data_IF_670376506498
#
_entry.id   IF_670376506498
#
_cell.length_a   1.000
_cell.length_b   1.000
_cell.length_c   1.000
_cell.angle_alpha   90.00
_cell.angle_beta   90.00
_cell.angle_gamma   90.00
#
_symmetry.space_group_name_H-M   'P 1'
#
loop_
_entity.id
_entity.type
_entity.pdbx_description
1 polymer ?
#
# COMPACT_ATOMS: atom_id res chain seq x y z
N UNK A 1 -53.16 -39.12 -21.31
CA UNK A 1 -52.25 -39.55 -19.78
C UNK A 1 -51.19 -38.80 -20.04
N UNK A 2 -50.15 -40.22 -21.06
CA UNK A 2 -48.64 -39.39 -21.68
C UNK A 2 -48.66 -37.64 -21.58
N UNK A 3 -49.21 -37.16 -22.18
CA UNK A 3 -49.20 -35.65 -22.31
C UNK A 3 -49.39 -35.13 -21.02
N UNK A 4 -50.19 -35.65 -20.15
CA UNK A 4 -50.93 -34.49 -18.90
C UNK A 4 -49.61 -34.55 -17.66
N UNK A 5 -49.08 -35.99 -17.87
CA UNK A 5 -48.09 -36.37 -16.91
C UNK A 5 -46.42 -35.66 -17.33
N UNK A 6 -45.80 -35.48 -18.55
CA UNK A 6 -45.31 -34.42 -19.09
C UNK A 6 -45.28 -32.96 -19.06
N UNK A 7 -46.33 -32.61 -19.09
CA UNK A 7 -47.00 -31.04 -18.63
C UNK A 7 -46.45 -31.30 -17.04
N UNK A 8 -46.84 -31.56 -16.18
CA UNK A 8 -46.98 -31.67 -14.43
C UNK A 8 -45.20 -31.98 -14.54
N UNK A 9 -43.99 -32.75 -14.84
CA UNK A 9 -43.07 -32.99 -15.15
C UNK A 9 -42.34 -31.85 -15.33
N UNK A 10 -42.52 -30.94 -16.43
CA UNK A 10 -42.39 -29.38 -16.86
C UNK A 10 -42.67 -28.60 -15.88
N UNK A 11 -43.61 -28.50 -15.50
CA UNK A 11 -44.17 -27.92 -14.21
C UNK A 11 -43.10 -27.79 -12.60
N UNK A 12 -43.03 -29.45 -12.26
CA UNK A 12 -42.33 -29.58 -10.96
C UNK A 12 -40.60 -29.09 -11.80
N UNK A 13 -40.29 -29.28 -12.65
CA UNK A 13 -38.80 -28.66 -12.97
C UNK A 13 -38.62 -27.23 -13.18
N UNK A 14 -39.97 -26.56 -13.60
CA UNK A 14 -39.75 -24.86 -13.06
C UNK A 14 -39.49 -24.55 -11.56
N UNK A 15 -40.66 -25.07 -10.76
CA UNK A 15 -40.78 -24.49 -9.75
C UNK A 15 -39.04 -25.49 -8.57
N UNK A 16 -38.30 -26.36 -9.13
CA UNK A 16 -37.13 -26.79 -8.49
C UNK A 16 -35.89 -25.77 -9.27
N UNK A 17 -35.78 -24.92 -9.34
CA UNK A 17 -34.82 -23.57 -9.79
C UNK A 17 -35.00 -22.32 -8.99
N UNK A 18 -35.68 -22.47 -7.66
CA UNK A 18 -35.46 -21.42 -6.77
C UNK A 18 -34.48 -21.99 -5.57
N UNK A 19 -33.22 -21.56 -5.98
CA UNK A 19 -31.91 -21.82 -4.94
C UNK A 19 -32.81 -21.05 -3.97
N UNK A 20 -32.48 -21.24 -2.54
CA UNK A 20 -33.03 -20.79 -1.63
C UNK A 20 -31.26 -19.45 -1.71
N UNK A 21 -32.16 -18.31 -2.14
CA UNK A 21 -31.13 -16.85 -1.74
C UNK A 21 -31.91 -16.36 -0.71
N UNK A 22 -31.42 -16.07 0.59
CA UNK A 22 -32.24 -15.37 1.31
C UNK A 22 -32.90 -13.89 0.46
N UNK A 23 -34.14 -13.60 0.72
CA UNK A 23 -34.65 -12.63 0.40
C UNK A 23 -34.01 -11.20 0.39
N UNK A 24 -33.42 -10.44 0.25
CA UNK A 24 -33.01 -9.63 -0.21
C UNK A 24 -33.65 -8.22 0.80
N UNK A 25 -32.70 -7.30 1.70
CA UNK A 25 -33.74 -6.79 2.22
C UNK A 25 -33.45 -4.89 2.11
N UNK A 26 -32.65 -5.13 0.81
CA UNK A 26 -33.07 -3.96 -0.32
C UNK A 26 -34.60 -4.11 -0.88
N UNK A 27 -34.46 -2.65 -0.73
CA UNK A 27 -35.96 -2.03 -1.53
C UNK A 27 -35.79 -0.94 -2.56
N UNK A 28 -35.83 -0.21 -3.60
CA UNK A 28 -35.80 0.77 -4.00
C UNK A 28 -37.06 1.30 -3.73
N UNK A 29 -38.02 1.35 -3.12
CA UNK A 29 -39.36 2.38 -2.81
C UNK A 29 -39.38 2.30 -1.15
N UNK A 30 -38.06 2.03 -0.77
CA UNK A 30 -37.81 2.47 0.51
C UNK A 30 -35.99 2.30 0.76
N UNK A 31 -35.81 3.15 -0.09
CA UNK A 31 -34.01 2.99 0.26
C UNK A 31 -33.17 3.29 1.37
N UNK A 32 -31.88 3.16 1.38
CA UNK A 32 -31.20 2.77 2.49
C UNK A 32 -30.22 3.90 2.21
N UNK A 33 -29.72 4.54 3.22
CA UNK A 33 -28.43 5.63 3.44
C UNK A 33 -27.68 4.93 3.96
N UNK A 34 -26.33 5.16 3.31
CA UNK A 34 -25.32 4.81 3.84
C UNK A 34 -24.62 6.06 4.29
N UNK A 35 -23.75 6.04 5.39
CA UNK A 35 -22.88 7.66 5.41
C UNK A 35 -21.46 7.03 5.33
N UNK A 36 -20.85 7.77 4.30
CA UNK A 36 -19.39 6.94 4.44
C UNK A 36 -18.24 8.18 4.54
N UNK A 37 -17.13 7.73 5.83
CA UNK A 37 -15.95 8.71 5.69
C UNK A 37 -14.67 7.67 4.76
N UNK A 38 -13.91 8.49 4.36
CA UNK A 38 -12.87 7.53 3.02
C UNK A 38 -11.83 8.32 3.25
N UNK A 39 -10.85 8.20 2.51
CA UNK A 39 -9.18 9.17 2.87
C UNK A 39 -8.38 9.40 1.31
N UNK A 40 -9.79 9.31 -0.02
CA UNK A 40 -9.22 9.48 -0.91
C UNK A 40 -8.89 10.95 -1.56
N UNK A 41 -8.49 12.02 -0.72
CA UNK A 41 -9.39 13.55 -0.74
C UNK A 41 -8.04 14.51 -1.26
N UNK A 42 -6.96 13.95 -1.57
CA UNK A 42 -5.86 14.54 -1.99
C UNK A 42 -5.99 15.60 -3.36
N UNK A 43 -6.62 14.69 -4.57
CA UNK A 43 -6.95 15.16 -5.79
C UNK A 43 -8.48 15.96 -5.58
N UNK A 44 -7.99 16.96 -6.26
CA UNK A 44 -9.23 18.40 -6.48
C UNK A 44 -10.64 17.71 -6.93
N UNK A 45 -10.62 16.49 -8.10
CA UNK A 45 -11.97 15.68 -7.87
C UNK A 45 -11.41 13.98 -7.47
N UNK A 46 -12.31 14.10 -6.25
CA UNK A 46 -11.62 12.45 -5.41
C UNK A 46 -12.28 11.32 -6.74
N UNK A 47 -11.48 10.87 -6.85
CA UNK A 47 -11.85 9.28 -7.87
C UNK A 47 -12.77 8.42 -7.14
N UNK A 48 -12.81 8.27 -5.40
CA UNK A 48 -14.04 7.52 -4.76
C UNK A 48 -15.06 8.93 -4.64
N UNK A 49 -15.29 9.77 -4.63
CA UNK A 49 -16.61 10.29 -4.79
C UNK A 49 -16.95 10.21 -5.97
N UNK A 50 -16.43 10.22 -7.49
CA UNK A 50 -17.00 10.05 -8.72
C UNK A 50 -17.61 8.61 -8.53
N UNK A 51 -17.33 7.49 -8.21
CA UNK A 51 -17.64 6.36 -7.89
C UNK A 51 -18.51 6.18 -7.26
N UNK A 52 -18.96 7.00 -6.34
CA UNK A 52 -20.05 6.58 -5.58
C UNK A 52 -21.17 7.78 -5.87
N UNK A 53 -20.80 8.62 -6.98
CA UNK A 53 -22.34 9.10 -7.91
C UNK A 53 -22.41 8.12 -9.09
N UNK A 54 -21.23 7.79 -9.57
CA UNK A 54 -22.01 6.37 -10.54
C UNK A 54 -22.41 5.66 -9.61
N UNK A 55 -22.47 5.06 -8.71
CA UNK A 55 -23.23 3.86 -7.78
C UNK A 55 -24.60 4.44 -7.57
N UNK A 56 -24.24 5.53 -7.14
CA UNK A 56 -25.91 5.96 -6.31
C UNK A 56 -26.85 6.28 -7.70
N UNK A 57 -26.19 6.72 -9.21
CA UNK A 57 -27.17 6.79 -10.41
C UNK A 57 -27.17 5.78 -10.66
N UNK A 58 -26.79 4.36 -10.58
CA UNK A 58 -26.75 3.27 -11.28
C UNK A 58 -27.34 1.92 -10.21
N UNK A 59 -26.46 1.03 -9.84
CA UNK A 59 -26.21 -0.11 -9.20
C UNK A 59 -27.41 0.29 -7.80
N UNK A 60 -27.16 1.92 -6.60
CA UNK A 60 -27.49 1.78 -5.91
C UNK A 60 -29.11 2.32 -6.11
N UNK A 61 -29.43 2.99 -6.92
CA UNK A 61 -31.17 3.70 -7.46
C UNK A 61 -31.92 1.91 -7.73
N UNK A 62 -31.06 1.30 -8.59
CA UNK A 62 -31.85 -0.16 -9.03
C UNK A 62 -32.02 -1.03 -7.34
N UNK A 63 -31.13 -0.90 -6.66
CA UNK A 63 -31.41 -1.79 -4.97
C UNK A 63 -31.67 -0.72 -4.11
N UNK A 64 -31.92 0.63 -4.20
CA UNK A 64 -32.39 0.88 -3.16
C UNK A 64 -30.92 1.45 -2.75
N UNK A 65 -30.34 1.52 -3.02
CA UNK A 65 -29.08 2.24 -1.69
C UNK A 65 -28.72 3.85 -2.20
N UNK A 66 -28.09 4.49 -1.08
CA UNK A 66 -27.33 5.99 -1.60
C UNK A 66 -26.76 5.46 -0.38
N UNK A 67 -25.28 6.38 -1.20
CA UNK A 67 -24.53 6.31 -0.62
C UNK A 67 -23.72 7.78 -0.21
N UNK A 68 -23.61 8.42 0.69
CA UNK A 68 -23.39 9.55 1.06
C UNK A 68 -22.12 10.29 1.80
N UNK A 69 -21.29 10.99 1.36
CA UNK A 69 -20.16 10.92 1.91
C UNK A 69 -20.17 12.08 2.84
N UNK A 70 -19.87 12.07 4.40
CA UNK A 70 -20.03 12.76 4.96
C UNK A 70 -18.56 13.21 6.18
N UNK A 71 -17.33 12.69 5.53
CA UNK A 71 -15.94 13.27 6.02
C UNK A 71 -15.17 12.62 4.82
N UNK A 72 -14.24 13.74 4.20
CA UNK A 72 -12.67 13.58 3.53
C UNK A 72 -12.10 13.70 4.38
N UNK A 73 -10.84 13.32 4.71
CA UNK A 73 -9.95 13.11 5.30
C UNK A 73 -8.61 11.79 4.73
N UNK A 74 -7.67 12.02 5.41
CA UNK A 74 -5.96 10.79 5.46
C UNK A 74 -6.23 9.96 6.40
N UNK A 75 -5.21 8.39 5.95
CA UNK A 75 -4.62 7.77 6.25
C UNK A 75 -4.44 8.10 7.94
N UNK A 76 -3.50 9.40 8.67
CA UNK A 76 -3.08 9.67 9.18
C UNK A 76 -3.67 10.41 10.75
N UNK A 77 -5.15 10.86 9.54
CA UNK A 77 -5.78 11.60 11.15
C UNK A 77 -7.07 10.69 11.14
N UNK A 78 -7.74 9.87 10.39
CA UNK A 78 -8.91 8.67 10.10
C UNK A 78 -9.23 8.37 11.39
N UNK A 79 -8.16 7.57 12.24
CA UNK A 79 -8.37 7.05 13.13
C UNK A 79 -8.76 7.76 14.56
N UNK A 80 -8.01 9.16 14.87
CA UNK A 80 -8.08 9.83 15.89
C UNK A 80 -9.78 10.39 15.38
N UNK A 81 -10.11 10.82 14.51
CA UNK A 81 -11.33 11.28 14.37
C UNK A 81 -12.62 10.15 14.13
N UNK A 82 -12.47 8.95 14.16
CA UNK A 82 -13.27 8.20 14.25
C UNK A 82 -13.16 7.79 15.92
N UNK A 83 -12.42 8.07 17.14
CA UNK A 83 -12.01 8.15 18.53
C UNK A 83 -12.93 9.11 19.03
N UNK A 84 -12.53 10.54 18.28
CA UNK A 84 -13.53 11.55 19.07
C UNK A 84 -14.86 11.38 18.61
N UNK A 85 -15.55 10.93 17.36
CA UNK A 85 -16.80 10.77 16.97
C UNK A 85 -17.43 9.38 17.98
N UNK A 86 -16.69 7.70 18.26
CA UNK A 86 -16.84 7.31 19.13
C UNK A 86 -17.20 7.75 20.52
N UNK A 87 -16.47 8.71 20.84
CA UNK A 87 -16.48 9.40 22.60
C UNK A 87 -17.50 10.36 22.64
N UNK A 88 -18.14 10.32 21.54
CA UNK A 88 -19.00 12.00 21.17
C UNK A 88 -18.29 13.12 21.74
N UNK A 89 -17.19 13.61 21.47
CA UNK A 89 -16.63 14.68 21.68
C UNK A 89 -17.27 15.62 20.88
N UNK A 90 -16.94 17.11 21.48
CA UNK A 90 -17.82 18.35 21.39
C UNK A 90 -17.08 18.92 19.89
N UNK A 91 -17.78 18.64 19.29
CA UNK A 91 -17.74 19.16 17.57
C UNK A 91 -17.75 17.61 16.63
N UNK A 92 -17.26 16.92 17.06
CA UNK A 92 -16.84 15.62 16.50
C UNK A 92 -18.23 15.01 15.29
N UNK A 93 -18.16 14.79 14.47
CA UNK A 93 -19.10 14.45 13.74
C UNK A 93 -19.68 13.08 13.69
N UNK A 94 -20.87 13.04 13.45
CA UNK A 94 -21.17 11.54 14.12
C UNK A 94 -20.60 10.41 13.57
N UNK A 95 -20.29 8.93 13.74
CA UNK A 95 -20.36 7.85 13.11
C UNK A 95 -20.78 7.34 11.88
N UNK A 96 -19.65 7.24 10.96
CA UNK A 96 -20.27 6.60 9.97
C UNK A 96 -20.68 5.04 9.82
N UNK A 97 -21.60 5.16 9.03
CA UNK A 97 -22.14 3.75 8.49
C UNK A 97 -21.09 2.84 7.98
N UNK A 98 -19.68 3.51 7.12
CA UNK A 98 -18.95 2.96 6.12
C UNK A 98 -17.90 3.61 6.25
N UNK A 99 -16.58 2.97 6.52
CA UNK A 99 -15.08 4.06 6.47
C UNK A 99 -13.81 3.49 6.18
N UNK A 100 -13.14 4.35 5.94
CA UNK A 100 -11.56 3.86 5.58
C UNK A 100 -11.00 3.33 7.08
N UNK A 101 -10.23 2.16 7.08
CA UNK A 101 -9.83 1.27 7.98
C UNK A 101 -8.58 0.76 7.74
N UNK A 102 -8.25 0.54 8.83
CA UNK A 102 -7.00 -0.08 9.39
C UNK A 102 -7.29 -1.20 10.41
N UNK A 103 -6.79 -2.72 10.95
CA UNK A 103 -7.58 -3.26 11.70
C UNK A 103 -7.06 -2.99 12.75
N UNK A 104 -5.82 -1.70 13.07
CA UNK A 104 -5.89 -0.98 14.46
C UNK A 104 -7.53 -0.07 14.51
N UNK A 105 -8.11 0.23 13.80
CA UNK A 105 -9.13 1.13 14.13
C UNK A 105 -10.48 -0.26 14.42
N UNK A 106 -9.89 -1.49 13.95
CA UNK A 106 -11.19 -2.67 14.58
C UNK A 106 -10.53 -2.85 15.97
N UNK A 107 -9.31 -2.88 16.32
CA UNK A 107 -9.10 -2.45 17.64
C UNK A 107 -10.12 -1.65 18.87
N UNK A 108 -9.87 -0.47 18.27
CA UNK A 108 -10.13 0.84 18.35
C UNK A 108 -11.51 0.85 19.31
N UNK A 109 -12.55 0.33 18.34
CA UNK A 109 -14.30 0.56 17.86
C UNK A 109 -14.48 -1.17 18.08
N UNK A 110 -13.52 -2.00 19.09
CA UNK A 110 -13.95 -2.99 19.32
C UNK A 110 -14.59 -4.31 17.60
N UNK A 111 -13.71 -4.79 17.55
CA UNK A 111 -14.21 -5.90 16.48
C UNK A 111 -15.19 -6.76 16.14
N UNK A 112 -16.15 -6.46 17.46
CA UNK A 112 -17.74 -7.43 17.35
C UNK A 112 -18.81 -6.25 16.82
N UNK A 113 -18.56 -5.01 16.66
CA UNK A 113 -19.55 -3.98 16.37
C UNK A 113 -19.01 -3.47 15.11
N UNK A 114 -18.12 -4.13 14.53
CA UNK A 114 -18.22 -4.49 12.45
C UNK A 114 -18.94 -5.37 11.86
N UNK A 115 -19.23 -4.94 11.45
CA UNK A 115 -19.69 -6.28 9.89
C UNK A 115 -18.58 -7.44 9.90
N UNK A 116 -18.76 -8.36 10.00
CA UNK A 116 -17.65 -9.56 9.54
C UNK A 116 -18.35 -9.92 7.92
N UNK A 117 -17.56 -9.16 7.03
CA UNK A 117 -17.96 -9.67 5.44
C UNK A 117 -18.19 -10.74 5.32
N UNK A 118 -17.57 -12.31 5.82
CA UNK A 118 -17.67 -13.68 5.52
C UNK A 118 -19.07 -13.25 5.73
N UNK A 119 -19.80 -13.22 6.43
CA UNK A 119 -21.52 -13.23 6.14
C UNK A 119 -22.29 -12.43 5.02
N UNK A 120 -22.01 -11.90 4.22
CA UNK A 120 -21.96 -10.87 3.58
C UNK A 120 -21.08 -11.65 2.06
N UNK A 121 -20.23 -11.97 1.72
CA UNK A 121 -19.15 -12.41 0.92
C UNK A 121 -19.22 -14.63 1.22
N UNK A 122 -19.25 -14.83 0.29
CA UNK A 122 -19.01 -16.40 0.15
C UNK A 122 -17.95 -16.54 -0.28
N UNK A 123 -17.24 -18.00 0.29
CA UNK A 123 -16.16 -18.72 0.00
C UNK A 123 -15.52 -18.02 -1.40
N UNK A 124 -16.65 -18.42 -2.24
CA UNK A 124 -16.07 -18.78 -4.00
C UNK A 124 -16.20 -16.89 -4.47
N UNK A 125 -16.76 -15.97 -3.83
CA UNK A 125 -16.90 -14.77 -3.84
C UNK A 125 -14.55 -14.08 -3.46
N UNK A 126 -15.05 -14.61 -2.00
CA UNK A 126 -13.59 -14.47 -1.37
C UNK A 126 -12.67 -14.52 -2.21
N UNK A 127 -12.53 -15.58 -2.95
CA UNK A 127 -11.33 -16.36 -3.85
C UNK A 127 -11.28 -15.47 -5.14
N UNK A 128 -12.07 -14.27 -5.71
CA UNK A 128 -11.77 -13.46 -6.45
C UNK A 128 -10.86 -12.23 -6.10
N UNK A 129 -10.47 -12.13 -5.06
CA UNK A 129 -9.35 -11.34 -4.35
C UNK A 129 -7.98 -11.82 -4.00
N UNK A 130 -6.83 -11.33 -3.85
CA UNK A 130 -5.77 -11.73 -3.05
C UNK A 130 -5.85 -12.18 -1.82
N UNK A 131 -5.07 -13.36 -2.01
CA UNK A 131 -5.58 -13.48 -0.30
C UNK A 131 -4.58 -13.29 0.39
N UNK A 132 -3.72 -12.34 0.22
CA UNK A 132 -2.76 -11.80 1.39
C UNK A 132 -3.66 -10.44 2.16
N UNK A 133 -4.45 -9.88 1.05
CA UNK A 133 -5.21 -8.85 1.26
C UNK A 133 -6.22 -9.04 1.83
N UNK A 134 -7.10 -9.67 1.63
CA UNK A 134 -8.02 -10.11 2.41
C UNK A 134 -7.42 -11.24 3.81
N UNK A 135 -6.33 -11.61 4.09
CA UNK A 135 -6.30 -12.05 5.48
C UNK A 135 -5.81 -10.48 5.94
N UNK A 136 -5.29 -9.30 5.76
CA UNK A 136 -5.00 -8.64 6.25
C UNK A 136 -5.78 -8.01 7.06
N UNK A 137 -6.92 -8.23 6.26
CA UNK A 137 -8.58 -7.62 7.35
C UNK A 137 -8.84 -8.39 8.18
N UNK A 138 -8.53 -9.77 8.51
CA UNK A 138 -9.01 -10.52 9.56
C UNK A 138 -8.99 -9.67 10.96
N UNK A 139 -9.65 -10.28 11.92
CA UNK A 139 -9.93 -9.74 13.47
C UNK A 139 -10.44 -10.77 14.14
N UNK A 140 -10.09 -11.04 15.38
CA UNK A 140 -10.95 -12.17 16.02
C UNK A 140 -12.11 -12.35 15.67
N UNK A 141 -13.11 -11.27 15.57
CA UNK A 141 -14.16 -11.26 14.61
C UNK A 141 -14.24 -11.92 13.85
N UNK A 142 -13.55 -12.21 12.78
CA UNK A 142 -13.71 -12.16 11.54
C UNK A 142 -13.47 -11.53 10.60
N UNK A 143 -13.47 -11.33 9.14
CA UNK A 143 -13.04 -10.34 8.12
C UNK A 143 -13.45 -9.08 8.57
N UNK A 144 -13.58 -8.18 9.29
CA UNK A 144 -13.78 -7.14 9.60
C UNK A 144 -13.22 -6.01 8.55
N UNK A 145 -11.98 -5.78 7.91
CA UNK A 145 -12.04 -4.80 6.91
C UNK A 145 -11.38 -5.61 5.54
N UNK A 146 -12.65 -4.85 4.87
CA UNK A 146 -12.53 -5.44 3.19
C UNK A 146 -11.41 -4.71 2.44
N UNK A 147 -10.45 -5.75 1.80
CA UNK A 147 -9.55 -4.91 1.11
C UNK A 147 -10.63 -3.83 -0.66
N UNK A 148 -9.87 -3.11 -0.55
CA UNK A 148 -10.38 -2.52 -1.51
C UNK A 148 -9.74 -1.71 -2.14
N UNK A 149 -8.05 -0.93 -2.14
CA UNK A 149 -7.06 -0.87 -2.59
C UNK A 149 -6.22 -1.09 -1.36
N UNK A 150 -4.55 -1.34 -1.95
CA UNK A 150 -3.40 -1.48 -1.20
C UNK A 150 -2.33 -0.67 -2.19
N UNK A 151 -1.21 -0.62 -1.34
CA UNK A 151 -0.08 0.26 -1.86
C UNK A 151 1.27 -0.93 -1.05
N UNK A 152 1.87 -1.16 -2.26
CA UNK A 152 3.34 -1.48 -1.75
C UNK A 152 4.44 -0.61 -1.80
N UNK A 153 5.95 -0.95 -1.73
CA UNK A 153 6.80 0.31 -2.18
C UNK A 153 7.42 0.14 -3.57
N UNK A 154 8.30 1.16 -4.37
CA UNK A 154 8.54 0.77 -5.45
C UNK A 154 9.70 1.96 -5.54
N UNK A 155 10.33 1.26 -6.42
CA UNK A 155 11.85 2.00 -7.26
C UNK A 155 10.99 3.18 -8.31
N UNK A 156 11.08 4.85 -7.64
CA UNK A 156 10.79 5.60 -8.69
C UNK A 156 12.34 6.12 -9.30
N UNK A 157 12.88 6.18 -10.35
CA UNK A 157 13.69 6.93 -10.48
C UNK A 157 13.13 8.00 -11.63
N UNK A 158 14.72 8.98 -11.93
CA UNK A 158 14.67 9.64 -12.78
C UNK A 158 15.31 9.08 -13.63
N UNK A 159 14.25 8.37 -14.48
CA UNK A 159 15.07 7.86 -15.74
C UNK A 159 15.55 8.74 -16.76
N UNK A 160 15.41 9.73 -17.26
CA UNK A 160 16.26 10.91 -17.77
C UNK A 160 17.84 10.64 -17.56
N UNK A 161 18.00 11.25 -16.29
CA UNK A 161 19.18 11.12 -15.47
C UNK A 161 19.87 10.12 -15.76
N UNK A 162 19.54 8.71 -15.13
CA UNK A 162 19.17 7.40 -15.33
C UNK A 162 19.87 6.86 -16.57
N UNK A 163 19.42 7.44 -17.61
CA UNK A 163 19.77 7.06 -19.14
C UNK A 163 21.09 7.35 -19.43
N UNK A 164 21.58 8.34 -18.95
CA UNK A 164 22.68 9.62 -19.29
C UNK A 164 23.82 8.61 -17.92
N UNK A 165 23.15 8.56 -16.92
CA UNK A 165 24.54 7.27 -15.50
C UNK A 165 24.63 6.26 -16.36
N UNK A 166 23.50 5.52 -17.17
CA UNK A 166 23.84 4.01 -17.94
C UNK A 166 24.50 4.37 -19.14
N UNK A 167 24.61 5.15 -19.88
CA UNK A 167 25.01 5.36 -20.86
C UNK A 167 26.76 5.67 -20.69
N UNK A 168 27.01 6.44 -19.89
CA UNK A 168 28.89 6.44 -19.16
C UNK A 168 29.27 5.12 -18.28
N UNK A 169 28.18 4.51 -17.65
CA UNK A 169 29.54 3.44 -16.54
C UNK A 169 28.89 2.26 -17.05
N UNK A 170 27.72 2.10 -17.98
CA UNK A 170 27.24 0.54 -18.12
C UNK A 170 25.96 -0.35 -17.79
N UNK A 171 25.87 0.58 -16.22
CA UNK A 171 25.04 0.30 -15.55
C UNK A 171 23.41 -0.23 -16.09
N UNK A 172 22.65 -0.62 -16.04
CA UNK A 172 21.62 -0.93 -16.64
C UNK A 172 20.11 -1.03 -15.54
N UNK A 173 19.28 -1.17 -15.86
CA UNK A 173 17.87 -0.66 -15.30
C UNK A 173 17.72 -2.64 -14.64
N UNK A 174 18.42 -3.63 -15.21
CA UNK A 174 18.42 -4.74 -14.88
C UNK A 174 19.30 -4.82 -13.70
N UNK A 175 20.24 -4.15 -13.43
CA UNK A 175 21.61 -4.39 -12.11
C UNK A 175 20.45 -4.17 -10.95
N UNK A 176 19.35 -3.00 -11.21
CA UNK A 176 18.73 -2.51 -9.98
C UNK A 176 17.44 -3.88 -9.21
N UNK A 177 17.99 -5.02 -9.72
CA UNK A 177 16.72 -6.19 -9.69
C UNK A 177 16.77 -7.10 -8.38
N UNK A 178 18.02 -6.20 -7.61
CA UNK A 178 18.68 -7.31 -6.28
C UNK A 178 19.09 -5.90 -5.66
N UNK A 179 19.66 -6.31 -4.44
CA UNK A 179 19.68 -5.21 -3.41
C UNK A 179 21.06 -5.25 -3.57
N UNK A 180 21.98 -6.39 -3.75
CA UNK A 180 23.58 -5.88 -4.33
C UNK A 180 23.69 -5.57 -5.71
N UNK A 181 23.07 -5.50 -6.49
CA UNK A 181 23.14 -4.70 -8.04
C UNK A 181 22.71 -3.56 -7.76
N UNK A 182 21.52 -3.21 -7.07
CA UNK A 182 21.54 -1.83 -6.24
C UNK A 182 22.26 -0.80 -5.56
N UNK A 183 23.12 -1.38 -4.99
CA UNK A 183 23.72 -0.95 -3.90
C UNK A 183 25.32 -0.43 -4.48
N UNK A 184 25.50 -1.79 -5.64
CA UNK A 184 27.11 -1.60 -6.45
C UNK A 184 26.63 -0.10 -7.74
N UNK A 185 25.40 -0.26 -8.13
CA UNK A 185 24.78 1.06 -8.82
C UNK A 185 24.82 2.20 -8.04
N UNK A 186 24.49 2.18 -7.03
CA UNK A 186 24.16 3.80 -5.99
C UNK A 186 26.17 3.84 -5.70
N UNK A 187 27.06 2.99 -5.52
CA UNK A 187 28.09 3.36 -4.84
C UNK A 187 28.78 4.16 -6.36
N UNK A 188 28.74 3.36 -8.03
CA UNK A 188 29.30 3.88 -8.94
C UNK A 188 28.39 5.23 -9.27
N UNK A 189 27.01 5.22 -9.36
CA UNK A 189 26.06 6.88 -9.23
C UNK A 189 27.53 7.87 -8.21
N UNK A 190 27.51 7.65 -7.29
CA UNK A 190 27.96 8.31 -6.33
C UNK A 190 29.37 8.82 -6.50
N UNK A 191 30.39 8.02 -7.42
CA UNK A 191 31.34 8.78 -7.75
C UNK A 191 31.50 9.41 -9.50
N UNK A 192 30.53 8.82 -10.47
CA UNK A 192 30.09 9.31 -11.52
C UNK A 192 29.53 10.71 -11.17
N UNK A 193 28.91 11.43 -10.05
CA UNK A 193 27.90 12.26 -9.85
C UNK A 193 28.88 13.15 -9.40
N UNK A 194 30.07 13.06 -8.59
CA UNK A 194 30.59 14.03 -8.01
C UNK A 194 30.48 13.89 -6.51
N UNK A 195 29.92 12.68 -6.16
CA UNK A 195 29.27 12.59 -4.29
C UNK A 195 27.91 12.90 -4.24
N UNK A 196 27.29 12.89 -5.25
CA UNK A 196 25.58 12.85 -4.73
C UNK A 196 25.17 11.44 -4.61
N UNK A 197 24.17 11.49 -3.45
CA UNK A 197 23.55 10.47 -2.83
C UNK A 197 22.38 9.75 -3.94
N UNK A 198 22.69 8.38 -4.44
CA UNK A 198 21.63 7.68 -5.19
C UNK A 198 19.78 7.94 -4.60
N UNK A 199 19.44 7.60 -3.69
CA UNK A 199 18.57 6.85 -3.12
C UNK A 199 18.02 7.67 -2.09
N UNK A 200 16.56 8.14 -2.32
CA UNK A 200 15.85 8.71 -0.97
C UNK A 200 15.26 7.01 -0.50
N UNK A 201 15.72 6.78 1.09
CA UNK A 201 14.87 5.80 1.60
C UNK A 201 13.66 6.32 2.21
N UNK A 202 12.74 6.26 1.62
CA UNK A 202 11.27 5.91 2.77
C UNK A 202 11.19 4.67 3.70
N UNK A 203 11.06 4.95 5.14
CA UNK A 203 10.45 3.82 5.83
C UNK A 203 11.81 2.88 5.56
N UNK A 204 13.17 3.03 5.33
CA UNK A 204 14.39 2.13 5.39
C UNK A 204 14.18 1.19 6.48
N UNK A 205 13.62 0.74 7.93
CA UNK A 205 13.61 -0.09 8.46
C UNK A 205 12.36 -0.73 8.13
N UNK A 206 11.47 -0.79 7.04
CA UNK A 206 10.94 -1.82 6.63
C UNK A 206 11.29 -2.74 5.26
N UNK A 207 11.96 -2.16 4.70
CA UNK A 207 13.28 -3.12 4.05
C UNK A 207 14.27 -3.97 5.03
N UNK A 208 15.08 -3.38 6.14
CA UNK A 208 15.50 -4.43 7.14
C UNK A 208 14.37 -5.63 7.46
N UNK A 209 13.37 -5.04 7.63
CA UNK A 209 12.24 -6.20 8.35
C UNK A 209 11.95 -7.09 6.89
N UNK A 210 11.77 -6.75 5.90
CA UNK A 210 11.53 -7.64 4.79
C UNK A 210 12.64 -8.20 4.63
N UNK A 211 13.91 -8.08 4.46
CA UNK A 211 14.49 -9.15 4.29
C UNK A 211 15.52 -10.03 5.38
N UNK A 212 15.04 -9.62 6.28
CA UNK A 212 15.07 -10.84 7.41
C UNK A 212 14.06 -11.48 7.27
N UNK A 213 12.44 -11.39 6.45
CA UNK A 213 11.41 -12.13 6.45
C UNK A 213 12.26 -13.06 5.62
N UNK A 214 12.61 -12.42 4.53
CA UNK A 214 12.94 -13.35 3.16
C UNK A 214 13.98 -14.18 3.41
N UNK A 215 14.84 -14.17 4.23
CA UNK A 215 16.03 -14.46 4.74
C UNK A 215 15.27 -16.10 5.92
N UNK A 216 14.79 -15.98 6.52
CA UNK A 216 14.23 -16.50 7.92
C UNK A 216 13.01 -17.23 7.64
N UNK A 217 11.97 -16.23 6.48
CA UNK A 217 10.57 -16.92 6.63
C UNK A 217 9.60 -15.77 7.56
N UNK A 218 10.48 -15.04 8.63
CA UNK A 218 9.60 -14.61 9.71
C UNK A 218 10.67 -13.48 10.09
N UNK A 219 9.89 -12.41 9.97
CA UNK A 219 10.84 -11.13 10.70
C UNK A 219 10.95 -11.09 12.40
N UNK A 220 11.96 -11.11 12.99
CA UNK A 220 12.48 -11.13 14.51
C UNK A 220 11.97 -10.00 15.14
N UNK A 221 11.69 -10.01 15.87
CA UNK A 221 10.82 -8.76 16.79
C UNK A 221 11.08 -9.42 18.59
N UNK A 222 11.57 -8.97 19.30
CA UNK A 222 11.92 -8.72 21.08
C UNK A 222 9.93 -8.65 21.62
N UNK A 223 9.65 -9.05 23.14
CA UNK A 223 8.34 -9.04 23.21
C UNK A 223 8.04 -7.58 23.48
N UNK A 224 8.95 -6.61 23.41
CA UNK A 224 8.90 -4.91 23.71
C UNK A 224 8.20 -4.49 22.11
N UNK A 225 8.16 -5.38 21.12
CA UNK A 225 7.69 -5.18 19.56
C UNK A 225 9.17 -4.45 18.97
N UNK A 226 10.33 -4.04 19.08
CA UNK A 226 11.45 -4.00 18.61
C UNK A 226 12.18 -5.00 17.80
N UNK A 227 12.89 -5.11 17.52
CA UNK A 227 13.93 -6.28 16.70
C UNK A 227 14.59 -6.74 17.60
N UNK A 228 14.40 -8.32 17.98
CA UNK A 228 15.63 -8.21 18.39
C UNK A 228 17.13 -8.49 18.08
N UNK A 229 17.46 -7.83 18.82
CA UNK A 229 19.31 -7.06 18.13
C UNK A 229 19.88 -8.70 18.73
N UNK A 230 19.41 -9.56 19.80
CA UNK A 230 20.36 -10.48 19.70
C UNK A 230 20.46 -11.40 18.48
N UNK A 231 19.20 -12.01 17.32
CA UNK A 231 19.49 -12.58 16.13
C UNK A 231 20.68 -12.09 15.49
N UNK A 232 21.42 -13.01 15.21
CA UNK A 232 22.38 -12.36 14.14
C UNK A 232 21.61 -11.85 12.78
N UNK A 233 20.69 -12.60 11.95
CA UNK A 233 19.80 -12.24 11.10
C UNK A 233 19.71 -10.48 11.27
N UNK A 234 18.87 -9.89 12.34
CA UNK A 234 18.80 -8.69 12.35
C UNK A 234 19.77 -7.83 12.20
N UNK A 235 21.37 -7.91 12.45
CA UNK A 235 22.62 -7.32 12.22
C UNK A 235 22.49 -7.26 10.78
N UNK A 236 22.53 -8.45 10.74
CA UNK A 236 23.44 -8.90 8.62
C UNK A 236 22.31 -7.76 8.08
N UNK A 237 20.87 -8.01 8.30
CA UNK A 237 20.09 -7.41 7.21
C UNK A 237 20.45 -5.70 7.66
N UNK A 238 20.52 -5.25 8.95
CA UNK A 238 20.87 -3.86 9.60
C UNK A 238 22.03 -2.80 8.64
N UNK A 239 23.01 -4.41 8.50
CA UNK A 239 24.33 -4.07 8.03
C UNK A 239 24.39 -3.42 6.72
N UNK A 240 23.44 -4.40 5.73
CA UNK A 240 23.34 -4.11 4.35
C UNK A 240 22.68 -3.04 3.87
N UNK A 241 22.08 -2.29 4.89
CA UNK A 241 21.57 -1.07 4.96
C UNK A 241 22.68 0.00 5.29
N UNK A 242 23.08 0.04 6.14
CA UNK A 242 23.64 0.98 7.16
C UNK A 242 25.32 1.22 6.39
N UNK A 243 25.54 -0.04 5.87
CA UNK A 243 26.59 0.53 5.13
C UNK A 243 26.42 1.56 3.86
N UNK A 244 26.20 1.10 2.47
CA UNK A 244 25.27 2.45 1.87
C UNK A 244 25.18 3.89 2.58
N UNK A 245 24.36 3.59 3.51
CA UNK A 245 24.17 5.25 4.84
C UNK A 245 25.12 5.56 4.64
N UNK A 246 25.81 5.05 5.52
CA UNK A 246 27.20 5.22 6.24
C UNK A 246 28.37 5.84 4.71
N UNK A 247 28.08 5.14 3.59
CA UNK A 247 28.94 6.06 2.61
C UNK A 247 28.53 7.14 1.66
N UNK A 248 26.71 7.81 2.44
CA UNK A 248 26.51 8.47 1.64
C UNK A 248 25.66 8.07 0.49
N UNK A 249 25.37 6.73 -0.12
CA UNK A 249 24.89 6.31 -1.27
C UNK A 249 23.54 6.25 -1.36
N UNK A 250 23.17 5.96 -0.14
CA UNK A 250 21.67 5.75 0.17
C UNK A 250 21.41 7.20 0.93
N UNK A 251 20.41 7.83 1.62
CA UNK A 251 19.81 8.66 2.85
C UNK A 251 18.63 8.51 3.18
N UNK A 252 18.57 8.60 4.73
CA UNK A 252 17.09 8.53 5.55
C UNK A 252 16.73 10.42 5.16
N UNK A 253 15.84 10.46 4.84
CA UNK A 253 14.93 12.18 4.79
C UNK A 253 14.22 12.06 5.94
N UNK A 254 13.66 13.88 6.30
CA UNK A 254 12.61 14.04 6.38
C UNK A 254 11.41 14.30 5.22
N UNK A 255 11.88 14.60 4.63
CA UNK A 255 11.55 14.72 3.04
C UNK A 255 10.61 13.49 2.43
N UNK A 256 9.94 13.42 1.81
CA UNK A 256 9.73 11.83 1.26
C UNK A 256 10.40 11.67 -0.29
N UNK A 257 10.79 10.37 -0.71
CA UNK A 257 11.93 10.15 -2.15
C UNK A 257 10.94 10.83 -2.89
N UNK A 258 9.90 11.34 -3.63
CA UNK A 258 9.31 11.80 -4.11
C UNK A 258 9.95 13.47 -4.03
N UNK A 259 9.96 14.44 -3.29
CA UNK A 259 10.50 15.32 -3.52
C UNK A 259 11.98 15.14 -3.99
N UNK A 260 12.92 14.69 -3.24
CA UNK A 260 14.55 14.47 -3.69
C UNK A 260 14.30 14.21 -5.13
N UNK A 261 13.81 13.48 -5.62
CA UNK A 261 13.83 12.80 -7.26
C UNK A 261 13.35 13.74 -8.03
N UNK A 262 11.89 14.86 -7.80
CA UNK A 262 11.75 15.53 -8.68
C UNK A 262 12.43 17.17 -8.30
N UNK A 263 13.13 17.58 -7.25
CA UNK A 263 14.33 18.81 -7.13
C UNK A 263 15.81 17.75 -7.43
N UNK A 264 15.75 16.72 -8.46
CA UNK A 264 16.85 16.26 -9.06
C UNK A 264 18.17 16.26 -7.79
N UNK A 265 17.71 16.33 -6.71
CA UNK A 265 18.60 15.67 -5.38
C UNK A 265 19.24 14.90 -5.46
N UNK A 266 18.61 13.60 -5.85
CA UNK A 266 18.99 12.27 -5.46
C UNK A 266 18.08 11.37 -7.04
N UNK A 267 19.20 10.69 -7.25
CA UNK A 267 18.33 9.89 -9.06
C UNK A 267 17.27 8.98 -8.42
N UNK A 268 16.88 8.60 -7.40
CA UNK A 268 15.53 8.00 -7.23
C UNK A 268 15.10 7.41 -6.13
N UNK A 269 14.12 7.01 -5.76
CA UNK A 269 13.43 7.31 -4.10
C UNK A 269 12.87 5.36 -4.34
N UNK A 270 12.73 5.24 -3.22
CA UNK A 270 11.79 3.81 -2.27
C UNK A 270 10.65 4.46 -1.61
N UNK A 271 9.88 4.50 -2.55
CA UNK A 271 8.58 5.15 -1.68
C UNK A 271 7.11 4.22 -2.02
N UNK A 272 5.75 5.11 -1.22
CA UNK A 272 4.91 4.25 -1.70
C UNK A 272 4.55 3.90 -3.08
N UNK A 273 3.49 3.35 -3.78
CA UNK A 273 3.31 3.21 -5.07
C UNK A 273 2.16 4.69 -5.49
N UNK A 274 1.16 5.12 -4.01
CA UNK A 274 0.33 5.87 -4.35
C UNK A 274 1.55 6.95 -4.38
N UNK A 275 2.43 7.28 -3.85
CA UNK A 275 3.13 8.60 -4.60
C UNK A 275 3.34 8.73 -5.75
N UNK A 276 2.74 8.21 -6.74
CA UNK A 276 3.29 8.69 -8.36
C UNK A 276 2.71 9.51 -8.49
N UNK A 277 0.61 10.02 -7.66
CA UNK A 277 0.55 11.02 -8.10
C UNK A 277 1.20 12.62 -7.72
N UNK A 278 2.42 12.95 -6.90
CA UNK A 278 3.28 13.31 -6.56
C UNK A 278 3.83 13.84 -7.30
N UNK A 279 4.66 13.13 -8.81
CA UNK A 279 5.52 12.99 -9.53
C UNK A 279 4.59 13.55 -10.91
N UNK A 280 5.78 14.44 -11.49
CA UNK A 280 5.94 15.44 -13.19
C UNK A 280 6.04 14.99 -13.84
N UNK A 281 6.19 15.61 -14.92
CA UNK A 281 7.13 15.13 -16.27
C UNK A 281 8.47 16.01 -15.91
N UNK A 282 8.87 16.42 -14.83
CA UNK A 282 9.97 17.89 -15.25
C UNK A 282 10.40 17.80 -14.16
N UNK A 283 11.99 17.37 -13.56
CA UNK A 283 12.50 18.04 -12.58
C UNK A 283 13.19 19.27 -12.33
N UNK A 284 12.78 19.49 -11.66
CA UNK A 284 13.06 21.18 -11.43
C UNK A 284 14.75 21.37 -10.46
N UNK A 285 15.38 21.57 -10.75
CA UNK A 285 17.11 21.45 -9.36
C UNK A 285 17.16 23.04 -8.64
N UNK A 286 18.01 22.74 -7.38
CA UNK A 286 18.09 23.95 -6.98
C UNK A 286 18.90 25.38 -7.88
N UNK A 287 18.97 25.51 -8.76
CA UNK A 287 19.16 26.51 -9.31
C UNK A 287 18.62 27.26 -10.48
N UNK A 288 17.06 26.38 -10.25
CA UNK A 288 16.16 26.91 -10.92
C UNK A 288 16.10 26.08 -12.56
N UNK A 289 16.73 25.46 -12.78
CA UNK A 289 16.81 25.21 -14.22
C UNK A 289 15.96 24.04 -14.28
N UNK A 290 15.49 23.75 -15.07
CA UNK A 290 14.47 22.21 -15.27
C UNK A 290 14.60 21.48 -16.59
N UNK A 291 14.51 20.22 -16.75
CA UNK A 291 14.72 19.32 -17.42
C UNK A 291 13.36 18.30 -18.05
N UNK A 292 12.83 17.84 -19.16
CA UNK A 292 11.96 16.67 -18.98
C UNK A 292 12.32 15.18 -17.98
N UNK A 293 11.65 14.89 -17.15
CA UNK A 293 12.02 14.13 -16.25
C UNK A 293 11.04 12.65 -16.75
N UNK A 294 11.93 11.47 -17.98
CA UNK A 294 11.41 10.38 -18.09
C UNK A 294 11.52 9.70 -16.63
N UNK A 295 10.34 9.96 -15.84
CA UNK A 295 10.19 8.87 -14.55
C UNK A 295 9.95 7.16 -14.93
N UNK A 296 10.63 6.71 -14.11
CA UNK A 296 10.80 5.01 -14.49
C UNK A 296 10.14 4.44 -13.06
N UNK A 297 9.37 3.64 -13.15
CA UNK A 297 9.20 2.75 -11.76
C UNK A 297 9.14 1.00 -12.10
N UNK A 298 10.26 0.80 -11.17
CA UNK A 298 10.49 -0.69 -10.99
C UNK A 298 10.22 -1.19 -10.08
N UNK A 299 10.00 -2.51 -9.97
CA UNK A 299 9.62 -3.51 -8.66
C UNK A 299 10.56 -3.33 -7.73
N UNK A 300 10.62 -3.19 -5.99
CA UNK A 300 11.79 -3.31 -5.19
C UNK A 300 12.65 -4.52 -5.42
N UNK A 301 14.18 -3.69 -5.50
CA UNK A 301 14.93 -5.13 -5.41
C UNK A 301 14.88 -6.22 -4.99
N UNK A 302 15.14 -7.49 -4.88
CA UNK A 302 15.25 -8.86 -4.56
C UNK A 302 15.92 -9.09 -3.08
N UNK A 303 16.08 -9.57 -2.58
CA UNK A 303 17.25 -10.45 -2.07
C UNK A 303 17.69 -11.11 -2.14
N UNK A 304 17.09 -12.15 -3.09
CA UNK A 304 17.45 -13.72 -3.33
C UNK A 304 17.10 -14.49 -2.98
N UNK A 305 16.52 -13.86 -2.18
CA UNK A 305 15.87 -15.67 -1.23
C UNK A 305 14.79 -16.43 -2.30
N UNK A 306 14.28 -17.56 -1.83
CA UNK A 306 13.26 -18.20 -1.91
C UNK A 306 12.14 -17.61 -2.27
N UNK A 307 11.80 -17.02 -1.06
CA UNK A 307 10.41 -16.21 -0.91
C UNK A 307 10.68 -14.56 -0.85
N UNK A 308 10.61 -13.93 -1.78
CA UNK A 308 10.80 -12.49 -1.51
C UNK A 308 9.27 -12.20 -1.19
N UNK A 309 9.56 -11.01 -0.24
CA UNK A 309 8.30 -10.40 0.01
C UNK A 309 8.21 -8.53 0.09
N UNK A 310 7.49 -7.96 -0.23
CA UNK A 310 6.76 -6.92 -0.57
C UNK A 310 5.58 -6.32 0.96
N UNK A 311 5.93 -5.07 1.16
CA UNK A 311 5.05 -4.25 2.17
C UNK A 311 3.83 -4.21 1.72
N UNK A 312 2.68 -4.83 2.23
CA UNK A 312 1.24 -4.58 1.98
C UNK A 312 0.96 -2.99 2.94
N UNK A 313 0.47 -2.05 2.48
CA UNK A 313 -0.35 -0.88 3.45
C UNK A 313 -1.19 -0.84 2.51
N UNK A 314 -1.90 0.49 3.19
CA UNK A 314 -3.65 1.09 2.56
C UNK A 314 -4.57 0.68 3.58
N UNK A 315 -5.92 1.63 2.96
CA UNK A 315 -6.96 1.21 4.22
C UNK A 315 -7.57 0.47 3.31
N UNK A 316 -8.23 -0.56 3.94
CA UNK A 316 -9.81 -1.35 3.22
C UNK A 316 -11.03 -0.34 3.86
N UNK A 317 -12.04 -0.97 3.71
CA UNK A 317 -13.10 -0.41 4.28
C UNK A 317 -13.62 -1.60 5.23
N UNK A 318 -14.23 -0.81 6.53
CA UNK A 318 -15.06 -1.15 7.80
C UNK A 318 -16.42 -0.65 7.92
N UNK A 319 -17.12 -1.17 8.08
CA UNK A 319 -19.04 -0.88 8.38
C UNK A 319 -19.10 -1.37 9.44
N UNK A 320 -19.79 -0.36 10.39
CA UNK A 320 -20.68 -0.65 11.83
C UNK A 320 -21.96 -1.77 11.57
N UNK A 321 -21.66 -2.50 12.64
CA UNK A 321 -22.87 -3.38 12.64
C UNK A 321 -24.14 -2.77 13.48
N UNK A 322 -25.04 -2.22 12.51
CA UNK A 322 -26.14 -1.59 12.83
C UNK A 322 -27.47 -2.35 12.64
N UNK A 323 -27.28 -2.55 11.77
CA UNK A 323 -28.60 -2.99 10.45
C UNK A 323 -28.35 -4.30 10.23
N UNK A 324 -28.97 -5.28 9.39
CA UNK A 324 -28.78 -6.36 8.76
C UNK A 324 -29.02 -5.50 6.87
N UNK A 325 -30.06 -4.82 7.12
CA UNK A 325 -30.05 -3.99 5.66
C UNK A 325 -29.18 -3.15 4.79
N UNK A 326 -28.28 -2.13 6.30
CA UNK A 326 -27.13 -1.66 5.98
C UNK A 326 -26.24 -2.22 5.60
N UNK A 327 -25.99 -3.67 6.52
CA UNK A 327 -24.54 -4.15 6.11
C UNK A 327 -24.82 -5.16 4.75
N UNK A 328 -26.19 -5.57 4.33
CA UNK A 328 -26.03 -5.65 2.83
C UNK A 328 -25.82 -4.95 1.74
N UNK A 329 -26.27 -3.62 1.98
CA UNK A 329 -26.35 -2.11 1.56
C UNK A 329 -24.50 -2.06 1.18
N UNK A 330 -24.05 -2.44 2.09
CA UNK A 330 -22.12 -1.94 2.22
C UNK A 330 -21.48 -3.11 1.15
N UNK A 331 -21.90 -4.37 1.56
CA UNK A 331 -22.01 -5.34 1.02
C UNK A 331 -22.05 -4.98 -0.76
N UNK A 332 -23.18 -4.81 -0.74
CA UNK A 332 -23.38 -4.48 -2.34
C UNK A 332 -22.77 -3.59 -2.75
N UNK A 333 -22.04 -2.38 -2.75
CA UNK A 333 -21.27 -1.40 -2.79
C UNK A 333 -19.71 -1.88 -3.12
N UNK A 334 -19.60 -2.66 -2.05
CA UNK A 334 -18.28 -3.24 -2.37
C UNK A 334 -17.70 -3.92 -3.05
N UNK A 335 -18.99 -4.81 -3.52
CA UNK A 335 -19.02 -5.80 -4.66
C UNK A 335 -18.77 -4.89 -5.85
N UNK A 336 -19.51 -4.09 -5.78
CA UNK A 336 -19.25 -3.20 -7.53
C UNK A 336 -18.44 -2.23 -7.44
N UNK A 337 -17.62 -1.75 -6.18
CA UNK A 337 -16.74 -0.88 -6.49
C UNK A 337 -15.17 -1.63 -6.09
N UNK A 338 -15.34 -3.31 -6.37
CA UNK A 338 -14.31 -4.11 -6.47
C UNK A 338 -14.52 -4.64 -8.00
N UNK A 339 -15.00 -4.53 -8.49
CA UNK A 339 -15.00 -5.35 -9.91
C UNK A 339 -14.53 -4.90 -10.69
N UNK A 340 -13.74 -5.93 -11.37
CA UNK A 340 -11.88 -5.78 -11.81
C UNK A 340 -11.89 -4.33 -12.65
N UNK A 341 -12.74 -4.18 -13.53
CA UNK A 341 -12.19 -2.98 -14.49
C UNK A 341 -12.57 -2.05 -13.43
N UNK A 342 -13.62 -1.20 -12.85
CA UNK A 342 -13.79 -0.41 -11.81
C UNK A 342 -12.59 -0.53 -11.07
N UNK A 343 -12.18 -1.35 -10.21
CA UNK A 343 -10.94 -1.50 -9.47
C UNK A 343 -9.51 -1.24 -9.98
N UNK A 344 -9.51 -1.10 -11.04
CA UNK A 344 -8.05 -1.01 -11.98
C UNK A 344 -8.29 0.10 -12.68
N UNK A 345 -9.54 1.19 -12.79
CA UNK A 345 -9.90 2.55 -13.12
C UNK A 345 -9.64 2.97 -11.51
N UNK A 346 -9.81 2.56 -10.57
CA UNK A 346 -9.68 3.62 -9.34
C UNK A 346 -8.17 3.67 -9.01
N UNK A 347 -7.55 2.69 -9.50
CA UNK A 347 -6.67 2.40 -8.53
C UNK A 347 -5.19 3.14 -9.49
N UNK A 348 -5.67 2.92 -10.60
CA UNK A 348 -4.80 4.12 -11.69
C UNK A 348 -4.69 5.12 -11.64
N UNK A 349 -6.12 5.85 -11.05
CA UNK A 349 -6.28 7.13 -10.90
C UNK A 349 -5.17 7.40 -9.46
N UNK A 350 -5.30 6.61 -8.54
CA UNK A 350 -4.56 6.77 -7.05
C UNK A 350 -3.48 6.33 -7.05
N UNK A 351 -2.79 5.82 -8.10
CA UNK A 351 -1.32 4.87 -7.53
C UNK A 351 -1.48 3.81 -6.61
N UNK A 352 -2.39 3.35 -5.89
CA UNK A 352 -2.74 1.60 -5.77
C UNK A 352 -2.73 0.75 -6.52
N UNK A 353 -2.94 -0.45 -5.66
CA UNK A 353 -2.92 -1.87 -6.21
C UNK A 353 -4.18 -2.40 -6.65
N UNK A 354 -4.64 -2.78 -7.15
CA UNK A 354 -6.00 -3.96 -7.70
C UNK A 354 -5.77 -5.09 -6.13
N UNK A 355 -7.22 -4.83 -6.02
CA UNK A 355 -7.78 -5.78 -4.77
C UNK A 355 -8.16 -7.44 -5.42
N UNK A 356 -8.40 -7.28 -6.69
CA UNK A 356 -8.95 -8.41 -7.27
C UNK A 356 -8.05 -9.36 -7.66
N UNK A 357 -7.88 -10.50 -8.17
CA UNK A 357 -7.01 -11.54 -8.94
C UNK A 357 -6.98 -11.07 -10.78
N UNK A 358 -8.34 -10.78 -11.07
CA UNK A 358 -8.54 -10.48 -12.40
C UNK A 358 -8.71 -9.35 -13.08
N UNK A 359 -8.29 -8.33 -12.17
CA UNK A 359 -7.63 -7.09 -12.47
C UNK A 359 -6.39 -6.93 -12.56
N UNK A 360 -5.15 -7.65 -12.45
CA UNK A 360 -4.09 -7.46 -12.78
C UNK A 360 -3.77 -8.61 -14.15
N UNK A 361 -4.97 -9.16 -14.65
CA UNK A 361 -4.54 -9.78 -16.29
C UNK A 361 -5.29 -8.61 -17.22
N UNK A 362 -5.66 -7.52 -16.72
CA UNK A 362 -6.09 -6.49 -17.43
C UNK A 362 -4.97 -5.00 -17.46
N UNK A 363 -3.88 -5.57 -16.50
CA UNK A 363 -2.80 -4.44 -16.75
C UNK A 363 -2.08 -4.32 -17.86
N UNK A 364 -1.89 -5.40 -18.62
CA UNK A 364 -1.27 -5.30 -19.98
C UNK A 364 -2.14 -4.49 -20.87
N UNK A 365 -3.29 -4.44 -21.01
CA UNK A 365 -4.30 -4.50 -21.63
C UNK A 365 -4.69 -2.96 -21.25
N UNK A 366 -4.36 -2.42 -20.38
CA UNK A 366 -4.62 -1.02 -19.98
C UNK A 366 -4.66 -0.02 -20.53
N UNK A 367 -4.91 1.08 -20.75
CA UNK A 367 -4.89 2.85 -21.42
C UNK A 367 -4.52 3.40 -20.59
N UNK A 368 -3.34 3.71 -20.33
CA UNK A 368 -2.54 4.49 -19.15
C UNK A 368 -2.49 5.72 -19.77
N UNK A 369 -2.38 6.90 -18.68
CA UNK A 369 -2.36 8.46 -18.59
C UNK A 369 -1.28 8.95 -19.44
N UNK A 370 -0.20 8.12 -19.31
CA UNK A 370 1.69 7.96 -19.11
C UNK A 370 2.19 7.05 -19.62
N UNK A 371 3.36 6.99 -19.77
CA UNK A 371 4.72 5.88 -20.00
C UNK A 371 5.09 5.99 -18.07
N UNK A 372 5.01 6.67 -17.07
CA UNK A 372 4.75 6.43 -15.76
C UNK A 372 4.05 5.36 -14.77
N UNK A 373 2.98 5.73 -15.29
CA UNK A 373 1.84 4.76 -14.79
C UNK A 373 1.94 3.43 -14.96
N UNK A 374 1.93 3.51 -16.61
CA UNK A 374 2.43 2.27 -17.30
C UNK A 374 3.29 1.54 -16.56
N UNK A 375 4.65 2.04 -16.25
CA UNK A 375 5.84 1.04 -15.44
C UNK A 375 5.54 0.86 -14.07
N UNK A 376 4.67 1.63 -13.59
CA UNK A 376 4.14 1.53 -11.90
C UNK A 376 3.22 -0.28 -12.27
N UNK A 377 2.50 0.12 -12.80
CA UNK A 377 1.60 -0.97 -13.12
C UNK A 377 1.92 -2.21 -13.80
N UNK A 378 3.33 -1.84 -14.75
CA UNK A 378 3.71 -3.34 -15.09
C UNK A 378 4.73 -3.55 -13.75
N UNK A 379 5.40 -2.60 -12.72
CA UNK A 379 6.19 -2.91 -11.69
C UNK A 379 5.42 -3.67 -10.87
N UNK A 380 3.98 -3.00 -10.42
CA UNK A 380 2.82 -3.74 -9.57
C UNK A 380 2.67 -5.12 -10.29
N UNK A 381 2.46 -5.49 -11.35
CA UNK A 381 2.68 -6.83 -11.59
C UNK A 381 3.35 -8.26 -11.98
N UNK A 382 4.40 -7.52 -11.89
CA UNK A 382 6.34 -8.20 -11.64
C UNK A 382 5.52 -8.75 -9.77
N UNK A 383 5.86 -7.01 -9.10
CA UNK A 383 5.70 -8.05 -7.70
C UNK A 383 4.55 -8.96 -7.34
N UNK A 384 3.08 -8.63 -7.77
CA UNK A 384 1.88 -9.32 -7.34
C UNK A 384 2.85 -11.33 -8.19
N UNK A 385 3.29 -11.21 -8.76
CA UNK A 385 4.00 -12.57 -9.85
C UNK A 385 5.05 -12.94 -9.17
N UNK A 386 5.75 -12.19 -8.28
CA UNK A 386 7.38 -12.94 -7.73
C UNK A 386 7.67 -12.55 -6.03
N UNK A 387 6.93 -11.59 -5.70
CA UNK A 387 6.63 -11.13 -4.28
C UNK A 387 5.28 -11.49 -3.20
N UNK A 388 5.57 -12.24 -2.36
CA UNK A 388 4.22 -12.18 -1.32
C UNK A 388 4.47 -10.82 -0.72
N UNK A 389 2.74 -10.28 -0.69
CA UNK A 389 2.52 -9.16 -0.06
C UNK A 389 2.32 -9.03 1.57
N UNK A 390 2.99 -8.75 2.34
CA UNK A 390 3.13 -8.68 3.95
C UNK A 390 2.52 -7.68 4.91
N UNK A 391 1.90 -7.64 5.41
CA UNK A 391 1.48 -6.63 6.93
C UNK A 391 2.87 -6.83 8.49
N UNK A 392 2.88 -5.63 8.29
CA UNK A 392 3.36 -5.79 9.85
C UNK A 392 2.92 -5.80 11.20
N UNK A 393 2.88 -6.75 11.77
CA UNK A 393 2.21 -7.03 13.41
C UNK A 393 2.51 -5.50 13.70
N UNK A 394 0.76 -5.15 14.55
CA UNK A 394 0.13 -3.76 15.02
C UNK A 394 1.43 -3.42 16.57
N UNK A 395 2.24 -3.13 16.76
CA UNK A 395 2.92 -3.00 17.60
C UNK A 395 2.65 -1.65 18.68
N UNK A 396 2.69 -1.82 20.31
CA UNK A 396 2.41 -0.34 20.83
C UNK A 396 4.04 0.10 20.63
N UNK A 397 3.73 1.44 20.51
CA UNK A 397 5.12 2.24 20.70
C UNK A 397 5.66 2.41 19.48
N UNK A 398 5.51 1.35 18.61
CA UNK A 398 6.76 0.75 17.23
C UNK A 398 6.85 2.47 16.30
N UNK A 399 5.67 2.96 15.88
CA UNK A 399 5.98 4.15 15.68
C UNK A 399 6.79 5.47 16.16
N UNK A 400 6.56 5.12 17.03
CA UNK A 400 7.63 5.97 18.10
C UNK A 400 9.00 6.14 17.75
N UNK A 401 9.47 4.56 18.34
CA UNK A 401 10.67 4.18 18.07
C UNK A 401 11.35 4.36 16.63
N UNK A 402 10.73 4.22 15.69
CA UNK A 402 10.94 4.26 14.59
C UNK A 402 11.40 5.97 14.06
N UNK A 403 10.40 6.51 14.24
CA UNK A 403 10.76 7.84 14.53
C UNK A 403 12.25 8.31 15.57
N UNK A 404 12.52 7.82 16.46
CA UNK A 404 13.69 8.35 17.28
C UNK A 404 14.97 7.04 16.18
N UNK A 405 14.57 6.13 15.77
CA UNK A 405 15.90 5.71 14.81
C UNK A 405 16.45 6.63 13.69
N UNK A 406 14.88 7.13 12.98
CA UNK A 406 15.43 8.35 11.58
C UNK A 406 15.91 9.60 12.39
N UNK A 407 15.77 10.20 13.72
CA UNK A 407 15.86 11.28 13.66
C UNK A 407 17.14 11.23 14.25
N UNK A 408 18.30 10.11 15.00
CA UNK A 408 19.26 9.59 14.84
C UNK A 408 19.89 9.54 13.77
N UNK A 409 19.61 8.54 12.92
CA UNK A 409 20.17 8.20 11.64
C UNK A 409 20.45 9.34 10.55
N UNK A 410 19.62 10.76 10.80
CA UNK A 410 19.50 12.13 10.20
C UNK A 410 20.63 12.79 10.36
N UNK A 411 21.02 12.80 11.94
CA UNK A 411 21.64 13.19 12.57
C UNK A 411 23.14 13.03 12.23
N UNK A 412 23.28 11.65 12.35
CA UNK A 412 24.55 11.11 11.83
C UNK A 412 24.69 10.71 10.89
N UNK A 413 24.34 10.64 9.55
CA UNK A 413 24.37 10.10 8.21
C UNK A 413 25.43 11.20 7.72
N UNK A 414 25.21 12.07 7.56
CA UNK A 414 26.02 13.25 6.89
C UNK A 414 27.59 13.27 7.36
N UNK A 415 27.61 13.16 8.66
CA UNK A 415 29.16 13.05 9.53
C UNK A 415 29.71 11.73 9.18
N UNK A 416 28.83 10.54 9.08
CA UNK A 416 29.62 9.30 8.41
C UNK A 416 30.09 9.25 7.20
N UNK A 417 29.02 9.74 6.06
CA UNK A 417 29.32 10.12 4.65
C UNK A 417 31.05 11.08 4.57
N UNK A 418 31.10 12.01 4.97
CA UNK A 418 32.18 12.77 5.44
C UNK A 418 33.48 11.90 5.59
N UNK A 419 33.18 11.32 6.43
CA UNK A 419 34.53 10.54 7.39
C UNK A 419 34.75 9.60 6.31
N UNK A 420 33.62 8.58 5.79
CA UNK A 420 33.90 7.75 4.71
C UNK A 420 34.97 8.21 3.69
N UNK A 421 34.68 9.18 2.98
CA UNK A 421 34.99 10.07 2.19
C UNK A 421 36.76 10.48 2.81
N UNK A 422 37.02 10.38 3.70
CA UNK A 422 37.98 10.95 4.45
C UNK A 422 39.13 9.38 4.70
N UNK A 423 38.28 9.13 4.25
CA UNK A 423 38.98 7.19 4.11
C UNK A 423 38.98 6.27 5.72
N UNK A 424 37.50 7.02 6.20
CA UNK A 424 37.26 5.97 7.66
C UNK A 424 36.79 4.34 6.64
N UNK A 425 37.04 3.32 7.15
CA UNK A 425 36.34 2.35 7.21
C UNK A 425 34.71 2.16 6.92
N UNK A 426 33.86 1.96 6.15
CA UNK A 426 32.47 2.21 5.95
C UNK A 426 31.77 1.16 7.02
N UNK A 427 31.89 0.25 7.18
CA UNK A 427 32.19 -1.07 7.78
C UNK A 427 31.89 -1.06 9.31
N UNK A 428 33.28 -0.12 10.18
CA UNK A 428 33.28 0.49 11.24
C UNK A 428 32.22 1.07 11.29
N UNK A 429 31.55 2.58 10.58
CA UNK A 429 30.91 3.30 10.28
C UNK A 429 29.84 3.29 10.53
N UNK A 430 29.30 2.04 9.80
CA UNK A 430 28.00 1.29 9.73
C UNK A 430 27.75 0.74 11.28
N UNK A 431 28.99 0.69 11.56
CA UNK A 431 28.24 0.01 13.32
C UNK A 431 28.43 1.06 14.31
N UNK A 432 28.76 2.17 13.91
CA UNK A 432 27.56 3.01 14.85
C UNK A 432 26.62 3.31 14.58
N UNK A 433 26.21 2.81 13.58
CA UNK A 433 24.39 3.09 13.54
C UNK A 433 23.61 1.98 14.44
N UNK A 434 24.86 0.40 14.01
CA UNK A 434 24.19 -0.26 14.89
C UNK A 434 23.90 -0.34 16.35
N UNK A 435 25.31 0.43 16.95
CA UNK A 435 25.34 0.43 18.11
C UNK A 435 23.73 1.64 18.47
N UNK A 436 23.61 2.60 17.70
CA UNK A 436 22.37 3.73 17.92
C UNK A 436 20.99 3.24 17.82
N UNK A 437 21.00 1.52 16.76
CA UNK A 437 19.86 1.17 17.01
C UNK A 437 19.34 0.24 18.39
N UNK A 438 20.29 -0.41 18.62
CA UNK A 438 20.76 -1.15 20.28
C UNK A 438 19.93 -0.63 20.97
N UNK A 439 20.03 0.95 20.76
CA UNK A 439 19.40 1.92 22.27
C UNK A 439 18.02 1.75 21.73
N UNK A 440 17.33 1.62 21.15
CA UNK A 440 15.68 2.01 20.64
C UNK A 440 15.32 1.26 21.43
N UNK A 441 14.36 1.49 22.27
CA UNK A 441 13.39 0.90 23.47
C UNK A 441 11.96 1.65 23.52
#
# INVERSE_FOLDING_TARGET
MKRIIAFLIFVMLLIGMTGCSNPTLLDPGNPVTLSLWHVYGEQADSPMNQLIAEFNATVGQEKGIVVTVTNVTNTSKIGGQLKSALNEEPGAPDMPDLFSAHTSHAGLLGAENLVNWKDWFSEKELKEYVPEFVDSGMTDAGLSIFPVSKSSYALFLNGSQFDRFSSDTGVTYDDLATWEGFFDAAAKYYEWSGGKTFCAMDYLIRHVELDIQSKKGEATFAEDGWFDTSDPAVYDSWMMFAEPLAQGHIAVSELYSNTHVTTGEMLCGIGSTASIIYFGDTVTYPDNTSEEMNLRVLPLPMSGAEVEYIPQSGVGLAALKTTDQKAEAAAEFVRWFTEAERNLDFVVQTGYMPVCVDAYKEIESYNYPNEAYKSLFDAIRVMHEKYTAVSRPDFDGFYGKTNTLYDGLRAMQGGLADRCDAGEDAGALAKETWEFFKTIK
#
